data_IF_619392581337
#
_entry.id   IF_619392581337
#
_cell.length_a   1.000
_cell.length_b   1.000
_cell.length_c   1.000
_cell.angle_alpha   90.00
_cell.angle_beta   90.00
_cell.angle_gamma   90.00
#
_symmetry.space_group_name_H-M   'P 1'
#
loop_
_entity.id
_entity.type
_entity.pdbx_description
1 polymer ?
#
# COMPACT_ATOMS: atom_id res chain seq x y z
N UNK A 1 24.48 -0.70 -13.77
CA UNK A 1 22.94 -0.75 -13.63
C UNK A 1 22.93 -0.20 -12.14
N UNK A 2 21.46 1.31 -12.50
CA UNK A 2 20.97 1.97 -11.49
C UNK A 2 20.22 1.12 -10.44
N UNK A 3 20.44 0.51 -8.92
CA UNK A 3 19.40 -0.20 -8.39
C UNK A 3 17.94 0.58 -8.28
N UNK A 4 16.77 0.53 -8.59
CA UNK A 4 15.27 0.93 -8.17
C UNK A 4 15.36 1.38 -6.74
N UNK A 5 15.90 2.46 -6.47
CA UNK A 5 15.91 3.40 -4.99
C UNK A 5 14.06 3.77 -4.74
N UNK A 6 13.16 3.59 -5.31
CA UNK A 6 12.33 4.29 -5.39
C UNK A 6 11.07 3.55 -4.46
N UNK A 7 10.55 4.26 -3.40
CA UNK A 7 10.05 3.69 -2.22
C UNK A 7 8.79 2.53 -2.56
N UNK A 8 9.14 1.60 -1.78
CA UNK A 8 8.08 0.37 -2.29
C UNK A 8 6.82 -0.23 -1.78
N UNK A 9 5.54 0.03 -2.42
CA UNK A 9 4.71 -0.62 -1.56
C UNK A 9 4.18 -1.88 -1.89
N UNK A 10 4.57 -2.50 -0.76
CA UNK A 10 3.95 -3.72 -0.67
C UNK A 10 2.74 -4.20 -0.03
N UNK A 11 1.73 -4.68 -1.31
CA UNK A 11 0.26 -5.34 -1.53
C UNK A 11 -0.11 -6.36 -1.76
N UNK A 12 -1.28 -6.83 -0.99
CA UNK A 12 -1.86 -8.37 -1.08
C UNK A 12 -2.46 -8.11 -2.12
N UNK A 13 -1.87 -9.15 -3.63
CA UNK A 13 -2.39 -8.73 -4.93
C UNK A 13 -3.92 -9.95 -5.19
N UNK A 14 -4.24 -10.88 -4.25
CA UNK A 14 -5.11 -12.10 -4.34
C UNK A 14 -6.42 -10.92 -3.32
N UNK A 15 -6.24 -9.62 -3.20
CA UNK A 15 -7.23 -8.96 -2.53
C UNK A 15 -7.92 -7.85 -3.59
N UNK A 16 -9.01 -7.82 -3.36
CA UNK A 16 -9.50 -7.17 -4.79
C UNK A 16 -9.48 -5.55 -4.46
N UNK A 17 -10.09 -5.63 -3.38
CA UNK A 17 -9.54 -4.45 -2.14
C UNK A 17 -8.56 -3.71 -2.33
N UNK A 18 -7.69 -4.42 -1.64
CA UNK A 18 -5.96 -4.13 -1.83
C UNK A 18 -5.76 -3.66 -3.08
N UNK A 19 -5.91 -4.41 -4.25
CA UNK A 19 -5.59 -3.69 -5.59
C UNK A 19 -6.12 -2.11 -5.72
N UNK A 20 -7.55 -2.19 -5.78
CA UNK A 20 -7.96 -1.10 -5.82
C UNK A 20 -7.50 0.32 -4.83
N UNK A 21 -7.39 -0.46 -3.78
CA UNK A 21 -6.67 0.98 -3.29
C UNK A 21 -5.16 1.21 -3.48
N UNK A 22 -4.37 0.46 -3.99
CA UNK A 22 -2.93 1.15 -4.15
C UNK A 22 -3.38 1.61 -5.30
N UNK A 23 -4.43 1.50 -5.98
CA UNK A 23 -4.54 1.73 -7.58
C UNK A 23 -4.95 3.67 -7.37
N UNK A 24 -5.51 3.74 -6.45
CA UNK A 24 -5.89 5.31 -6.25
C UNK A 24 -4.65 6.27 -5.37
N UNK A 25 -3.50 5.18 -4.49
CA UNK A 25 -2.38 5.53 -4.78
C UNK A 25 -1.92 5.78 -5.71
N UNK A 26 -1.52 5.16 -6.46
CA UNK A 26 -0.77 5.20 -7.70
C UNK A 26 -1.47 6.34 -8.43
N UNK A 27 -2.37 6.77 -8.53
CA UNK A 27 -2.91 7.61 -9.57
C UNK A 27 -2.51 9.27 -8.99
N UNK A 28 -2.39 9.10 -7.42
CA UNK A 28 -1.78 10.48 -6.53
C UNK A 28 -1.00 10.73 -7.15
N UNK A 29 -0.18 9.33 -7.12
CA UNK A 29 1.14 9.81 -7.17
C UNK A 29 1.83 9.77 -8.65
N UNK A 30 1.32 11.50 -9.68
CA UNK A 30 1.60 11.95 -10.40
C UNK A 30 3.25 11.58 -10.59
N UNK A 31 3.82 11.91 -9.82
CA UNK A 31 5.55 12.19 -10.48
C UNK A 31 6.23 10.45 -9.91
N UNK A 32 5.23 9.28 -10.14
CA UNK A 32 5.93 7.95 -9.85
C UNK A 32 7.11 7.87 -9.37
N UNK A 33 6.69 8.19 -8.10
CA UNK A 33 7.98 8.06 -7.25
C UNK A 33 7.56 6.67 -6.45
N UNK A 34 6.51 6.11 -6.22
CA UNK A 34 5.98 4.46 -5.80
C UNK A 34 6.52 3.93 -6.83
N UNK A 35 6.80 2.72 -5.98
CA UNK A 35 6.58 1.46 -6.94
C UNK A 35 5.82 -0.18 -5.89
N UNK A 36 4.94 -0.09 -7.06
CA UNK A 36 4.26 -1.48 -6.21
C UNK A 36 4.60 -2.54 -6.38
N UNK A 37 4.60 -3.17 -5.26
CA UNK A 37 5.15 -4.70 -5.77
C UNK A 37 3.72 -5.78 -4.76
N UNK A 38 4.07 -6.88 -5.21
CA UNK A 38 2.58 -7.74 -4.97
C UNK A 38 4.10 -8.41 -3.16
N UNK A 39 3.09 -8.55 -2.54
CA UNK A 39 3.40 -9.35 -1.41
C UNK A 39 3.72 -10.68 -1.56
N UNK A 40 3.26 -11.25 -2.46
CA UNK A 40 3.45 -12.97 -3.07
C UNK A 40 4.97 -12.83 -3.94
N UNK A 41 5.32 -12.22 -4.25
CA UNK A 41 6.11 -12.09 -5.53
C UNK A 41 7.45 -12.56 -4.86
N UNK A 42 8.53 -12.89 -5.49
CA UNK A 42 9.78 -12.99 -4.82
C UNK A 42 10.78 -12.27 -4.13
N UNK A 43 10.34 -10.73 -4.13
CA UNK A 43 10.56 -9.07 -3.79
C UNK A 43 9.78 -9.26 -2.76
N UNK A 44 8.53 -9.63 -2.49
CA UNK A 44 7.78 -9.53 -1.34
C UNK A 44 8.49 -10.88 -0.43
N UNK A 45 8.57 -11.55 -1.06
CA UNK A 45 9.23 -12.97 -0.29
C UNK A 45 10.33 -12.29 0.32
N UNK A 46 11.72 -12.24 0.17
CA UNK A 46 12.96 -11.54 0.37
C UNK A 46 12.64 -10.60 1.43
N UNK A 47 11.81 -9.81 1.29
CA UNK A 47 11.52 -8.28 1.85
C UNK A 47 11.18 -8.57 3.18
N UNK A 48 9.74 -8.89 3.29
CA UNK A 48 9.08 -9.76 4.58
C UNK A 48 9.04 -11.17 5.31
N UNK A 49 9.62 -12.12 4.33
CA UNK A 49 9.74 -13.10 5.09
C UNK A 49 9.80 -13.17 6.38
N UNK A 50 10.13 -12.84 7.34
CA UNK A 50 10.69 -12.42 8.48
C UNK A 50 9.48 -12.15 9.31
N UNK A 51 8.26 -12.06 8.45
CA UNK A 51 6.76 -11.84 9.20
C UNK A 51 5.90 -13.10 8.90
N UNK A 52 6.30 -13.68 8.00
CA UNK A 52 5.54 -15.56 7.67
C UNK A 52 4.24 -15.29 7.45
N UNK A 53 3.47 -15.58 7.51
CA UNK A 53 1.96 -15.19 6.93
C UNK A 53 1.32 -13.84 7.71
N UNK A 54 2.08 -13.65 8.71
CA UNK A 54 1.47 -12.20 9.30
C UNK A 54 1.68 -11.15 8.44
N UNK A 55 2.35 -11.38 6.77
CA UNK A 55 2.77 -10.35 6.09
C UNK A 55 1.89 -9.94 5.26
N UNK A 56 0.25 -10.89 4.96
CA UNK A 56 -0.72 -10.82 4.28
C UNK A 56 -1.64 -10.19 4.89
N UNK A 57 -1.67 -9.25 6.28
CA UNK A 57 -2.50 -9.06 6.92
C UNK A 57 -2.00 -7.45 6.73
N UNK A 58 -1.24 -6.76 6.37
CA UNK A 58 -1.52 -5.46 6.16
C UNK A 58 -0.54 -5.17 4.84
N UNK A 59 -0.89 -3.79 4.21
CA UNK A 59 -0.02 -3.16 3.63
C UNK A 59 1.74 -2.76 4.11
N UNK A 60 2.63 -2.62 3.06
CA UNK A 60 4.02 -2.16 4.04
C UNK A 60 4.36 -1.21 2.74
N UNK A 61 5.52 -0.47 3.58
CA UNK A 61 6.51 0.32 2.98
C UNK A 61 7.28 0.26 3.38
N UNK A 62 8.43 0.50 1.75
CA UNK A 62 9.70 0.37 2.84
C UNK A 62 10.40 1.21 1.46
N UNK A 63 11.14 2.24 2.56
CA UNK A 63 11.64 3.66 1.81
C UNK A 63 13.32 3.40 2.81
N UNK A 64 14.17 3.46 2.17
CA UNK A 64 15.75 3.98 2.72
C UNK A 64 15.93 3.31 4.03
N UNK A 65 15.58 1.85 3.46
CA UNK A 65 15.92 0.51 5.02
C UNK A 65 15.12 0.64 6.12
N UNK A 66 13.78 1.57 5.65
CA UNK A 66 13.09 1.59 7.27
C UNK A 66 11.55 0.89 6.52
N UNK A 67 11.03 0.17 7.40
CA UNK A 67 9.38 -0.55 6.89
C UNK A 67 8.30 -0.13 7.87
N UNK A 68 7.78 0.14 7.48
CA UNK A 68 6.33 0.94 7.90
C UNK A 68 4.94 -0.52 7.63
N UNK A 69 4.26 -0.48 8.44
CA UNK A 69 3.48 -1.77 8.44
C UNK A 69 2.09 -1.22 8.76
N UNK A 70 0.93 -1.34 7.84
CA UNK A 70 -0.51 -1.19 8.39
C UNK A 70 -0.47 0.49 8.81
N UNK A 71 -1.40 1.01 9.43
CA UNK A 71 -1.73 2.35 9.48
C UNK A 71 -0.30 2.82 9.47
N UNK A 72 0.47 2.73 10.69
CA UNK A 72 1.86 3.65 10.36
C UNK A 72 2.93 3.69 9.30
N UNK A 73 2.34 3.16 8.12
CA UNK A 73 2.56 3.28 6.66
C UNK A 73 1.46 4.45 6.05
N UNK A 74 0.73 4.96 6.74
CA UNK A 74 0.24 6.26 6.15
C UNK A 74 0.79 7.14 6.18
N UNK A 75 1.16 8.07 6.98
CA UNK A 75 2.23 9.30 7.20
C UNK A 75 3.31 8.84 5.83
N UNK A 76 4.08 8.03 6.11
CA UNK A 76 5.63 8.14 5.01
C UNK A 76 4.89 7.93 3.95
N UNK A 77 4.19 7.25 3.64
CA UNK A 77 2.95 7.06 2.08
C UNK A 77 2.92 8.95 1.67
N UNK A 78 1.89 9.15 2.45
CA UNK A 78 1.57 10.75 2.01
C UNK A 78 2.99 11.91 2.10
N UNK A 79 3.80 11.55 2.23
CA UNK A 79 4.90 12.55 2.65
C UNK A 79 5.24 11.83 0.96
N UNK A 80 5.35 11.08 0.14
CA UNK A 80 5.90 10.64 -1.20
C UNK A 80 4.81 11.25 -1.94
N UNK A 81 3.25 11.56 -1.92
CA UNK A 81 2.05 12.38 -2.68
C UNK A 81 2.51 13.52 -2.93
N UNK A 82 2.16 14.20 -3.90
CA UNK A 82 1.82 15.32 -4.04
C UNK A 82 0.88 16.41 -3.61
N UNK A 83 1.58 16.96 -2.54
CA UNK A 83 0.27 17.74 -1.25
C UNK A 83 0.22 16.45 -0.36
N UNK A 84 0.84 15.60 -0.07
CA UNK A 84 0.56 14.76 1.07
C UNK A 84 1.56 15.17 2.36
N UNK A 85 2.38 15.74 2.00
CA UNK A 85 3.37 16.08 2.82
C UNK A 85 2.51 17.01 4.35
N UNK A 86 1.32 17.90 3.56
CA UNK A 86 0.63 18.69 4.28
C UNK A 86 -0.64 18.21 5.47
N UNK A 87 -0.74 16.67 4.73
CA UNK A 87 -1.75 16.04 5.15
C UNK A 87 -0.70 14.89 6.48
N UNK A 88 0.33 14.31 6.55
CA UNK A 88 1.26 13.87 6.91
C UNK A 88 1.30 14.21 8.49
N UNK A 89 1.61 14.85 9.10
CA UNK A 89 1.39 15.55 10.56
C UNK A 89 0.02 15.03 10.79
N UNK A 90 -0.95 15.47 10.31
CA UNK A 90 -2.63 15.16 10.56
C UNK A 90 -2.24 13.08 10.51
N UNK A 91 -2.62 12.78 9.90
CA UNK A 91 -2.27 11.48 10.16
C UNK A 91 -1.22 10.59 11.07
N UNK A 92 -0.41 11.49 11.57
CA UNK A 92 0.76 10.83 12.27
C UNK A 92 -0.16 11.06 13.62
N UNK A 93 -0.96 12.24 13.58
CA UNK A 93 -1.38 12.56 15.20
C UNK A 93 -2.95 11.59 15.19
N UNK A 94 -3.60 11.38 14.21
CA UNK A 94 -4.48 10.81 14.05
C UNK A 94 -4.52 8.57 13.95
N UNK A 95 -2.78 8.45 14.33
CA UNK A 95 -2.20 7.27 13.94
C UNK A 95 -2.63 6.30 14.96
N UNK A 96 -2.77 6.85 16.65
CA UNK A 96 -3.44 6.31 17.58
C UNK A 96 -5.17 6.01 17.52
N UNK A 97 -5.75 6.92 16.45
CA UNK A 97 -7.32 6.55 16.51
C UNK A 97 -7.39 5.60 15.03
N UNK A 98 -6.42 5.65 13.73
CA UNK A 98 -6.99 5.03 13.20
C UNK A 98 -6.14 4.07 12.63
N UNK A 99 -5.57 3.62 13.66
CA UNK A 99 -4.41 2.34 14.32
C UNK A 99 -6.14 1.03 14.10
N UNK A 100 -7.55 1.35 15.06
CA UNK A 100 -8.28 0.51 15.34
C UNK A 100 -9.37 0.48 13.97
N UNK A 101 -9.55 1.80 13.53
CA UNK A 101 -10.26 1.63 11.98
C UNK A 101 -9.68 0.35 10.92
N UNK A 102 -8.47 0.77 10.81
CA UNK A 102 -7.27 0.32 9.72
C UNK A 102 -7.35 -1.24 10.10
N UNK A 103 -7.16 -1.58 11.35
CA UNK A 103 -7.47 -2.85 11.69
C UNK A 103 -8.99 -3.75 11.24
N UNK A 104 -10.17 -3.09 11.60
CA UNK A 104 -11.08 -3.12 11.21
C UNK A 104 -11.65 -3.35 9.68
N UNK A 105 -10.88 -2.43 8.68
CA UNK A 105 -11.03 -2.47 7.33
C UNK A 105 -9.86 -3.84 6.90
N UNK A 106 -8.94 -4.13 7.28
CA UNK A 106 -7.87 -5.51 6.87
C UNK A 106 -8.61 -6.58 7.38
N UNK A 107 -9.60 -6.23 8.55
CA UNK A 107 -10.32 -7.84 8.87
C UNK A 107 -11.42 -7.99 7.85
N UNK A 108 -12.12 -6.89 7.11
CA UNK A 108 -12.99 -7.04 6.81
C UNK A 108 -13.14 -6.84 4.87
N UNK A 109 -11.48 -6.74 4.56
CA UNK A 109 -11.03 -6.49 3.26
C UNK A 109 -12.46 -7.49 2.11
N UNK A 110 -12.71 -8.92 2.12
CA UNK A 110 -13.54 -9.24 1.73
C UNK A 110 -14.64 -8.65 1.48
N UNK A 111 -15.38 -8.00 2.60
CA UNK A 111 -16.84 -7.16 2.29
C UNK A 111 -16.32 -6.18 1.49
N UNK A 112 -15.26 -5.32 2.13
CA UNK A 112 -15.03 -4.21 1.16
C UNK A 112 -14.58 -4.58 -0.34
N UNK A 113 -13.73 -5.73 -0.70
CA UNK A 113 -13.48 -6.04 -1.92
C UNK A 113 -15.16 -6.27 -2.68
N UNK A 114 -16.38 -6.47 -2.33
CA UNK A 114 -17.63 -7.04 -2.55
C UNK A 114 -18.42 -5.26 -2.99
N UNK A 115 -17.99 -4.69 -2.03
CA UNK A 115 -18.66 -3.34 -2.46
C UNK A 115 -17.67 -2.54 -3.43
N UNK A 116 -16.96 -2.82 -4.02
CA UNK A 116 -15.75 -2.51 -5.17
C UNK A 116 -16.36 -2.40 -6.31
N UNK A 117 -17.04 -1.79 -7.26
CA UNK A 117 -17.48 -2.55 -8.74
C UNK A 117 -16.43 -3.22 -9.41
N UNK A 118 -17.02 -4.20 -10.10
CA UNK A 118 -15.99 -4.82 -11.17
C UNK A 118 -14.27 -3.59 -11.97
N UNK A 119 -15.65 -2.75 -12.92
CA UNK A 119 -15.24 -2.18 -13.82
C UNK A 119 -13.93 -1.26 -12.94
N UNK A 120 -14.32 -0.91 -11.53
CA UNK A 120 -13.43 -0.59 -10.87
C UNK A 120 -11.75 -1.28 -10.73
N UNK A 121 -12.39 -2.44 -10.26
CA UNK A 121 -10.90 -3.11 -10.10
C UNK A 121 -10.30 -3.96 -11.27
N UNK A 122 -10.99 -3.54 -12.67
CA UNK A 122 -10.45 -4.19 -14.06
C UNK A 122 -9.40 -2.53 -14.28
N UNK A 123 -9.86 -1.25 -14.15
CA UNK A 123 -8.87 -0.15 -13.97
C UNK A 123 -7.79 -0.41 -13.04
N UNK A 124 -7.91 -1.04 -11.30
CA UNK A 124 -7.28 -0.84 -10.68
C UNK A 124 -5.66 -1.90 -11.23
N UNK A 125 -6.09 -2.33 -12.00
CA UNK A 125 -5.38 -3.86 -12.15
C UNK A 125 -4.78 -3.22 -13.28
N UNK A 126 -5.22 -2.56 -14.12
CA UNK A 126 -4.14 -1.92 -15.46
C UNK A 126 -3.64 -0.83 -15.04
N UNK A 127 -3.66 0.06 -13.89
CA UNK A 127 -2.94 1.12 -12.96
C UNK A 127 -2.19 0.22 -12.66
N UNK A 128 -1.96 -0.63 -11.52
CA UNK A 128 -1.05 -1.62 -10.83
C UNK A 128 -0.12 -1.71 -12.17
N UNK A 129 -0.20 -2.85 -13.17
CA UNK A 129 -0.02 -3.36 -14.10
C UNK A 129 1.21 -2.30 -14.71
N UNK A 130 0.94 -1.16 -14.99
CA UNK A 130 1.34 0.03 -15.72
C UNK A 130 2.48 0.70 -14.82
N UNK A 131 2.55 0.31 -13.53
CA UNK A 131 3.23 0.96 -12.33
C UNK A 131 4.71 -0.16 -12.33
N UNK A 132 4.53 -1.02 -12.54
CA UNK A 132 5.26 -2.39 -12.05
C UNK A 132 6.71 -2.33 -13.02
#
# INVERSE_FOLDING_TARGET
MAEDTRPRVYYDEDCGFCRWTIAWVLRWDRRRRLRPVPIQSPEGDRELGDLGEARLASAHLVRDGSRWTGGEALAPLLEELPGGRLLAPVARRLERLSGPAYRWAANHRSLLSRLVPGRSKARADAIVASRR
#
